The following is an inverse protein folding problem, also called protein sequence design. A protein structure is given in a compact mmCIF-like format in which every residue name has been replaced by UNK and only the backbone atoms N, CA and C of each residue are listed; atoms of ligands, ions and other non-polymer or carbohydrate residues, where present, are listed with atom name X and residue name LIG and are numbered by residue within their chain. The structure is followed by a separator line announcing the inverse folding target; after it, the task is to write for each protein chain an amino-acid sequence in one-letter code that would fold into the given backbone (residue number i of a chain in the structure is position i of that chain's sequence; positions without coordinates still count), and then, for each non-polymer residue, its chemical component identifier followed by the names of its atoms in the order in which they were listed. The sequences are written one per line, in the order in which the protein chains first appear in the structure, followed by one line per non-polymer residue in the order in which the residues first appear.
data_IF_378618609963
#
_entry.id   IF_378618609963
#
_cell.length_a   1.000
_cell.length_b   1.000
_cell.length_c   1.000
_cell.angle_alpha   90.00
_cell.angle_beta   90.00
_cell.angle_gamma   90.00
#
_symmetry.space_group_name_H-M   'P 1'
#
loop_
_entity.id
_entity.type
_entity.pdbx_description
1 polymer ?
#
# COMPACT_ATOMS: atom_id res chain seq x y z
N UNK A 1 -40.37 13.06 -11.66
CA UNK A 1 -39.72 13.04 -13.28
C UNK A 1 -39.17 14.12 -13.54
N UNK A 2 -38.19 14.54 -12.99
CA UNK A 2 -37.05 15.64 -13.41
C UNK A 2 -35.53 15.57 -13.84
N UNK A 3 -35.02 14.77 -13.09
CA UNK A 3 -34.07 13.86 -13.59
C UNK A 3 -33.16 13.22 -14.63
N UNK A 4 -34.03 12.70 -15.46
CA UNK A 4 -34.57 12.21 -16.87
C UNK A 4 -34.14 13.05 -17.93
N UNK A 5 -34.33 14.82 -17.98
CA UNK A 5 -33.94 15.70 -18.69
C UNK A 5 -32.36 16.07 -19.09
N UNK A 6 -31.42 15.97 -17.64
CA UNK A 6 -29.84 16.45 -17.90
C UNK A 6 -29.35 15.51 -18.30
N UNK A 7 -29.80 13.93 -18.66
CA UNK A 7 -28.59 13.16 -19.51
C UNK A 7 -28.69 13.85 -20.54
N UNK A 8 -29.77 14.74 -21.36
CA UNK A 8 -29.72 14.56 -22.69
C UNK A 8 -29.04 15.76 -23.40
N UNK A 9 -27.87 16.39 -22.74
CA UNK A 9 -27.65 17.81 -22.93
C UNK A 9 -25.66 17.57 -24.10
N UNK A 10 -25.15 16.72 -22.26
CA UNK A 10 -23.86 16.18 -22.56
C UNK A 10 -23.64 14.53 -23.60
N UNK A 11 -24.78 14.00 -22.89
CA UNK A 11 -24.51 12.62 -23.44
C UNK A 11 -24.94 12.35 -24.95
N UNK A 12 -25.83 13.59 -25.56
CA UNK A 12 -26.40 13.66 -26.73
C UNK A 12 -25.51 13.54 -27.80
N UNK A 13 -24.67 14.80 -27.37
CA UNK A 13 -23.55 14.55 -28.22
C UNK A 13 -22.15 13.44 -28.46
N UNK A 14 -22.24 11.98 -28.09
CA UNK A 14 -21.38 11.02 -28.13
C UNK A 14 -22.30 10.25 -29.14
N UNK A 15 -21.82 9.51 -29.76
CA UNK A 15 -22.40 8.54 -30.94
C UNK A 15 -22.15 7.49 -29.98
N UNK A 16 -23.31 6.31 -30.25
CA UNK A 16 -23.06 5.34 -29.73
C UNK A 16 -22.29 4.21 -29.92
N UNK A 17 -21.14 4.20 -30.49
CA UNK A 17 -20.24 3.63 -31.32
C UNK A 17 -18.87 4.37 -30.38
N UNK A 18 -18.53 5.82 -29.55
CA UNK A 18 -17.90 6.72 -28.78
C UNK A 18 -17.99 5.96 -27.79
N UNK A 19 -18.99 5.43 -27.38
CA UNK A 19 -19.59 5.44 -25.83
C UNK A 19 -18.79 3.56 -25.69
N UNK A 20 -19.12 2.82 -26.85
CA UNK A 20 -18.37 1.41 -26.81
C UNK A 20 -16.96 1.51 -26.42
N UNK A 21 -16.49 2.60 -27.31
CA UNK A 21 -14.87 2.58 -27.74
C UNK A 21 -14.50 2.92 -26.00
N UNK A 22 -15.09 4.10 -25.26
CA UNK A 22 -14.29 4.54 -24.17
C UNK A 22 -15.08 3.54 -22.82
N UNK A 23 -15.62 2.59 -23.22
CA UNK A 23 -15.76 1.87 -22.54
C UNK A 23 -14.82 0.79 -22.21
N UNK A 24 -14.57 0.29 -23.41
CA UNK A 24 -13.24 -0.50 -23.87
C UNK A 24 -11.64 0.17 -23.56
N UNK A 25 -11.77 1.36 -23.63
CA UNK A 25 -10.48 2.05 -23.36
C UNK A 25 -10.80 2.26 -21.54
N UNK A 26 -11.78 2.25 -21.03
CA UNK A 26 -11.70 2.40 -19.27
C UNK A 26 -11.50 0.95 -18.74
N UNK A 27 -12.35 0.02 -19.12
CA UNK A 27 -11.51 -1.70 -19.19
C UNK A 27 -10.03 -1.73 -19.68
N UNK A 28 -9.48 -0.99 -20.15
CA UNK A 28 -8.32 -1.44 -20.49
C UNK A 28 -7.61 -0.93 -19.65
N UNK A 29 -7.73 0.55 -19.06
CA UNK A 29 -6.97 1.57 -18.28
C UNK A 29 -7.03 0.79 -17.19
N UNK A 30 -8.02 0.52 -16.70
CA UNK A 30 -8.02 -0.15 -15.29
C UNK A 30 -8.04 -1.63 -15.02
N UNK A 31 -7.14 -2.31 -16.27
CA UNK A 31 -6.31 -3.89 -16.39
C UNK A 31 -5.73 -3.21 -15.20
N UNK A 32 -5.46 -4.61 -14.31
CA UNK A 32 -4.36 -5.05 -13.20
C UNK A 32 -4.73 -4.39 -11.91
N UNK A 33 -5.50 -3.34 -11.60
CA UNK A 33 -6.09 -2.80 -10.86
C UNK A 33 -6.61 -3.59 -10.08
N UNK A 34 -6.53 -3.90 -8.12
CA UNK A 34 -7.05 -4.76 -7.44
C UNK A 34 -8.91 -3.63 -7.38
N UNK A 35 -9.52 -4.59 -7.32
CA UNK A 35 -10.90 -4.17 -6.77
C UNK A 35 -11.21 -3.37 -5.67
N UNK A 36 -10.36 -3.49 -4.78
CA UNK A 36 -10.31 -2.97 -3.56
C UNK A 36 -9.47 -1.76 -3.20
N UNK A 37 -9.10 -1.65 -4.67
CA UNK A 37 -8.09 0.41 -4.95
C UNK A 37 -9.31 0.93 -5.32
N UNK A 38 -9.76 0.39 -6.39
CA UNK A 38 -10.82 0.69 -7.36
C UNK A 38 -12.00 0.53 -7.26
N UNK A 39 -13.06 1.07 -7.33
CA UNK A 39 -15.21 -0.32 -6.99
C UNK A 39 -14.83 0.07 -8.74
N UNK A 40 -15.37 -1.00 -9.06
CA UNK A 40 -16.41 -1.57 -10.56
C UNK A 40 -17.15 0.08 -10.77
N UNK A 41 -16.16 0.18 -11.89
CA UNK A 41 -16.69 1.71 -12.12
C UNK A 41 -17.25 1.51 -13.69
N UNK A 42 -18.24 2.16 -14.54
CA UNK A 42 -18.89 1.97 -15.57
C UNK A 42 -18.40 3.60 -16.27
N UNK A 43 -19.26 3.53 -17.31
CA UNK A 43 -18.73 4.94 -17.94
C UNK A 43 -19.86 5.59 -17.57
N UNK A 44 -20.54 5.64 -17.00
CA UNK A 44 -21.57 6.43 -16.47
C UNK A 44 -21.04 7.10 -15.26
N UNK A 45 -20.58 6.03 -14.37
CA UNK A 45 -19.48 7.06 -13.56
C UNK A 45 -18.22 8.14 -14.10
N UNK A 46 -18.01 7.76 -14.81
CA UNK A 46 -17.10 8.91 -15.57
C UNK A 46 -17.52 9.89 -16.22
N UNK A 47 -18.46 10.08 -16.65
CA UNK A 47 -19.35 11.02 -17.57
C UNK A 47 -19.65 12.04 -16.30
N UNK A 48 -20.59 11.29 -15.67
CA UNK A 48 -21.54 11.65 -14.69
C UNK A 48 -20.33 12.03 -13.11
N UNK A 49 -19.26 12.06 -13.27
CA UNK A 49 -18.10 12.48 -12.07
C UNK A 49 -18.24 11.50 -11.09
N UNK A 50 -19.41 10.62 -10.47
CA UNK A 50 -19.86 9.78 -9.71
C UNK A 50 -18.75 10.08 -8.32
N UNK A 51 -19.02 10.27 -7.08
CA UNK A 51 -18.07 10.28 -5.96
C UNK A 51 -17.24 8.89 -5.52
N UNK A 52 -17.45 7.89 -6.21
CA UNK A 52 -17.06 6.69 -6.69
C UNK A 52 -15.62 6.70 -7.25
N UNK A 53 -15.74 7.49 -8.60
CA UNK A 53 -15.05 8.25 -9.68
C UNK A 53 -14.13 8.91 -9.69
N UNK A 54 -14.42 10.15 -8.73
CA UNK A 54 -14.34 11.12 -8.91
C UNK A 54 -13.30 11.46 -7.38
N UNK A 55 -13.51 11.23 -5.98
CA UNK A 55 -12.67 11.02 -4.84
C UNK A 55 -12.56 9.57 -4.36
N UNK A 56 -11.22 9.17 -4.17
CA UNK A 56 -10.98 7.75 -3.58
C UNK A 56 -9.81 7.77 -2.84
N UNK A 57 -10.60 8.21 -1.55
CA UNK A 57 -10.06 7.97 -0.31
C UNK A 57 -8.66 7.87 0.23
N UNK A 58 -8.37 6.61 -0.34
CA UNK A 58 -7.09 5.85 -0.14
C UNK A 58 -5.61 6.65 -1.09
N UNK A 59 -5.91 7.06 -2.06
CA UNK A 59 -5.15 7.96 -2.99
C UNK A 59 -4.89 9.40 -2.86
N UNK A 60 -3.81 9.58 -3.21
CA UNK A 60 -3.46 10.93 -2.46
C UNK A 60 -4.76 12.05 -3.69
N UNK A 61 -4.35 13.24 -3.29
CA UNK A 61 -5.49 14.21 -4.39
C UNK A 61 -4.78 14.44 -5.51
N UNK A 62 -3.44 14.57 -5.60
CA UNK A 62 -2.58 14.53 -6.92
C UNK A 62 -2.15 13.57 -8.04
N UNK A 63 -2.73 12.20 -6.83
CA UNK A 63 -2.83 11.03 -8.04
C UNK A 63 -4.21 10.72 -8.09
N UNK A 64 -5.44 11.46 -7.93
CA UNK A 64 -6.63 10.90 -8.29
C UNK A 64 -7.10 9.90 -9.82
N UNK A 65 -8.41 9.69 -10.09
CA UNK A 65 -8.45 9.11 -10.89
C UNK A 65 -8.06 9.33 -12.65
N UNK A 66 -8.23 10.76 -12.48
CA UNK A 66 -8.04 11.60 -13.67
C UNK A 66 -6.29 11.55 -14.13
N UNK A 67 -5.79 11.99 -13.20
CA UNK A 67 -4.06 11.78 -13.18
C UNK A 67 -3.78 10.25 -14.10
N UNK A 68 -4.19 9.20 -13.07
CA UNK A 68 -4.05 8.44 -13.38
C UNK A 68 -4.52 7.73 -14.69
N UNK A 69 -5.38 7.60 -15.09
CA UNK A 69 -6.13 7.49 -16.46
C UNK A 69 -4.84 8.48 -17.57
N UNK A 70 -4.85 9.71 -17.21
CA UNK A 70 -4.19 10.87 -18.34
C UNK A 70 -2.42 9.98 -18.64
N UNK A 71 -1.81 8.89 -17.51
CA UNK A 71 -0.46 8.48 -17.23
C UNK A 71 -0.54 6.97 -17.55
N UNK A 72 -2.01 6.65 -17.65
CA UNK A 72 -1.64 5.25 -18.10
C UNK A 72 -0.42 4.08 -19.23
N UNK A 73 -0.42 5.39 -20.02
CA UNK A 73 0.60 4.66 -21.28
C UNK A 73 1.54 4.59 -20.70
N UNK A 74 2.35 5.54 -19.81
CA UNK A 74 3.67 5.92 -19.82
C UNK A 74 3.46 4.75 -18.28
N UNK A 75 2.72 4.08 -17.52
CA UNK A 75 2.94 2.92 -16.11
C UNK A 75 2.78 1.89 -17.90
N UNK A 76 1.90 1.76 -18.67
CA UNK A 76 2.19 0.44 -19.18
C UNK A 76 3.32 0.57 -20.29
N UNK A 77 3.76 1.30 -20.68
CA UNK A 77 5.14 1.33 -20.99
C UNK A 77 6.45 0.84 -20.01
N UNK A 78 5.84 0.53 -18.91
CA UNK A 78 7.03 0.19 -17.81
C UNK A 78 6.72 -0.97 -17.22
N UNK A 79 5.26 -1.55 -18.14
CA UNK A 79 4.90 -2.77 -17.72
C UNK A 79 4.72 -3.04 -16.10
N UNK A 80 3.71 -1.99 -16.04
CA UNK A 80 2.76 -1.79 -14.45
C UNK A 80 4.12 -1.58 -13.26
N UNK A 81 5.23 -1.59 -13.43
CA UNK A 81 6.27 -1.91 -12.67
C UNK A 81 6.72 -0.49 -12.11
N UNK A 82 7.12 -0.09 -10.97
CA UNK A 82 8.41 1.27 -10.85
C UNK A 82 9.51 1.07 -11.33
N UNK A 83 10.02 2.09 -12.02
CA UNK A 83 11.88 1.68 -12.52
C UNK A 83 12.23 3.02 -11.37
N UNK A 84 13.60 2.09 -11.15
CA UNK A 84 13.90 2.81 -9.69
C UNK A 84 14.83 4.12 -10.17
N UNK A 85 15.33 4.72 -11.23
CA UNK A 85 16.15 5.37 -11.92
C UNK A 85 14.83 6.37 -12.27
N UNK A 86 15.25 7.51 -12.02
CA UNK A 86 13.98 8.69 -11.71
C UNK A 86 14.59 9.25 -13.40
N UNK A 87 15.77 9.26 -14.12
CA UNK A 87 15.76 9.35 -15.14
C UNK A 87 15.20 9.22 -16.67
N UNK A 88 14.50 7.39 -15.87
CA UNK A 88 13.96 6.37 -16.73
C UNK A 88 12.20 6.98 -16.39
N UNK A 89 11.72 7.15 -15.45
CA UNK A 89 10.43 6.80 -15.02
C UNK A 89 10.31 7.78 -13.38
N UNK A 90 9.26 9.05 -13.74
CA UNK A 90 9.25 10.06 -12.48
C UNK A 90 9.04 9.54 -11.53
N UNK A 91 9.25 10.64 -10.18
CA UNK A 91 8.79 9.98 -8.84
C UNK A 91 7.22 10.33 -9.39
N UNK A 92 6.38 11.15 -10.33
CA UNK A 92 5.13 11.01 -10.24
C UNK A 92 4.50 9.83 -10.60
N UNK A 93 5.04 9.14 -11.73
CA UNK A 93 4.72 7.78 -12.80
C UNK A 93 5.22 6.44 -10.99
N UNK A 94 5.74 6.85 -10.41
CA UNK A 94 6.23 5.61 -9.75
C UNK A 94 5.09 5.71 -8.01
N UNK A 95 4.80 6.85 -7.93
CA UNK A 95 3.61 6.96 -6.80
C UNK A 95 2.64 6.45 -7.36
N UNK A 96 2.17 6.96 -9.04
CA UNK A 96 0.94 6.05 -9.41
C UNK A 96 0.85 4.59 -9.17
N UNK A 97 2.03 3.70 -9.66
CA UNK A 97 2.11 2.37 -9.55
C UNK A 97 2.18 2.41 -8.03
N UNK A 98 2.61 2.71 -6.79
CA UNK A 98 2.12 2.57 -5.47
C UNK A 98 1.16 2.15 -5.20
N UNK A 99 0.36 3.65 -5.44
CA UNK A 99 -0.30 3.87 -4.93
C UNK A 99 -2.09 3.15 -5.38
N UNK A 100 -1.73 3.05 -6.58
CA UNK A 100 -2.98 2.14 -7.53
C UNK A 100 -2.38 0.12 -7.66
N UNK A 101 -1.62 0.12 -6.90
CA UNK A 101 -0.84 -1.01 -6.39
C UNK A 101 -0.77 -1.87 -7.74
N UNK A 102 -0.32 -1.81 -8.60
CA UNK A 102 0.05 -2.17 -9.96
C UNK A 102 0.85 -3.61 -10.20
N UNK A 103 2.05 -3.18 -9.07
CA UNK A 103 2.93 -3.86 -8.92
C UNK A 103 3.08 -5.27 -7.76
N UNK A 104 2.79 -6.39 -7.64
CA UNK A 104 2.84 -7.31 -6.65
C UNK A 104 3.93 -7.20 -5.72
N UNK A 105 5.26 -6.85 -5.93
CA UNK A 105 6.78 -6.74 -5.41
C UNK A 105 6.29 -5.11 -5.04
N UNK A 106 6.02 -4.46 -5.21
CA UNK A 106 6.39 -2.73 -4.99
C UNK A 106 4.84 -2.56 -4.37
N UNK A 107 4.48 -2.92 -3.01
CA UNK A 107 3.26 -2.20 -2.13
C UNK A 107 3.45 -2.08 -0.43
N UNK A 108 2.41 -1.79 -0.19
CA UNK A 108 2.90 -2.09 1.30
C UNK A 108 1.26 -2.49 1.72
N UNK A 109 1.03 -3.35 1.06
CA UNK A 109 -0.07 -4.66 1.54
C UNK A 109 0.68 -6.03 1.77
N UNK A 110 -0.05 -6.67 3.27
CA UNK A 110 0.00 -8.16 3.74
C UNK A 110 -0.02 -8.96 2.67
N UNK A 111 -0.96 -9.03 1.54
CA UNK A 111 -1.20 -9.97 1.22
C UNK A 111 -0.44 -10.86 0.08
N UNK A 112 0.62 -10.22 -0.49
CA UNK A 112 1.47 -10.64 -1.29
C UNK A 112 2.67 -11.50 -0.30
N UNK A 113 2.89 -13.18 -0.31
CA UNK A 113 4.12 -13.60 0.17
C UNK A 113 6.04 -12.74 -0.05
N UNK A 114 6.10 -12.07 -0.88
CA UNK A 114 7.00 -10.84 -0.86
C UNK A 114 7.15 -9.93 -0.24
N UNK A 115 5.81 -9.27 0.25
CA UNK A 115 5.96 -8.27 1.11
C UNK A 115 5.79 -8.96 2.81
N UNK A 116 5.06 -9.75 3.04
CA UNK A 116 5.15 -10.49 4.00
C UNK A 116 6.46 -10.70 4.72
N UNK A 117 7.35 -11.42 3.65
CA UNK A 117 8.90 -11.51 3.73
C UNK A 117 9.53 -10.33 4.07
N UNK A 118 9.34 -9.43 3.11
CA UNK A 118 10.38 -8.20 3.53
C UNK A 118 9.09 -7.51 4.99
N UNK A 119 8.68 -7.56 5.51
CA UNK A 119 8.40 -7.44 6.91
C UNK A 119 8.85 -8.30 8.14
N UNK A 120 9.05 -9.56 7.74
CA UNK A 120 9.49 -10.25 8.46
C UNK A 120 11.29 -10.18 8.61
N UNK A 121 11.96 -10.24 7.49
CA UNK A 121 13.21 -9.76 7.01
C UNK A 121 13.37 -8.56 8.20
N UNK A 122 13.01 -7.42 7.48
CA UNK A 122 13.44 -5.94 8.13
C UNK A 122 13.46 -6.05 9.65
N UNK A 123 11.78 -6.20 10.14
CA UNK A 123 12.15 -6.36 11.79
C UNK A 123 12.82 -7.67 12.66
N UNK A 124 12.84 -8.79 11.92
CA UNK A 124 14.46 -9.26 12.15
C UNK A 124 15.77 -9.21 12.32
N UNK A 125 15.71 -8.33 11.09
CA UNK A 125 17.36 -7.48 10.79
C UNK A 125 17.29 -6.48 12.11
N UNK A 126 16.65 -5.52 12.13
CA UNK A 126 16.22 -4.49 13.06
C UNK A 126 16.60 -4.76 14.35
N UNK A 127 16.06 -6.25 14.95
CA UNK A 127 15.40 -6.65 16.32
C UNK A 127 17.27 -7.11 16.50
N UNK A 128 17.84 -7.94 15.48
CA UNK A 128 19.14 -8.37 15.93
C UNK A 128 20.18 -7.47 16.02
N UNK A 129 20.30 -6.28 15.39
CA UNK A 129 21.41 -5.33 15.34
C UNK A 129 20.90 -4.24 16.38
N UNK A 130 19.55 -4.46 16.93
CA UNK A 130 19.23 -3.85 18.27
C UNK A 130 20.07 -3.94 19.86
N UNK A 131 20.28 -5.29 19.20
CA UNK A 131 20.92 -5.73 20.70
C UNK A 131 22.64 -6.09 21.04
N UNK A 132 23.09 -4.81 22.00
CA UNK A 132 24.56 -4.55 22.12
C UNK A 132 25.65 -5.57 22.35
N UNK A 133 24.53 -7.13 22.60
CA UNK A 133 25.61 -8.11 23.03
C UNK A 133 26.10 -9.15 21.61
N UNK A 134 25.28 -8.82 20.20
CA UNK A 134 25.89 -9.12 18.88
C UNK A 134 27.27 -8.11 18.03
N UNK A 135 28.30 -8.46 18.20
CA UNK A 135 29.16 -7.91 16.99
C UNK A 135 28.98 -8.07 15.74
N UNK A 136 27.32 -8.12 15.24
CA UNK A 136 26.80 -7.79 14.15
C UNK A 136 27.51 -7.18 13.18
N UNK A 137 27.70 -7.50 11.61
CA UNK A 137 27.61 -6.86 10.86
C UNK A 137 26.88 -5.41 10.74
N UNK A 138 28.09 -4.46 11.02
CA UNK A 138 27.42 -3.01 11.15
C UNK A 138 26.06 -2.97 9.86
N UNK A 139 24.75 -2.77 10.51
CA UNK A 139 23.67 -2.17 9.17
C UNK A 139 24.18 -1.03 9.27
N UNK A 140 24.54 -0.38 7.97
CA UNK A 140 24.46 1.09 8.03
C UNK A 140 22.85 2.09 8.62
N UNK A 141 23.33 3.16 9.05
CA UNK A 141 22.47 4.24 9.24
C UNK A 141 21.39 4.71 8.23
N UNK A 142 22.02 4.29 7.24
CA UNK A 142 21.13 4.38 5.86
C UNK A 142 20.21 3.13 6.01
N UNK A 143 20.58 2.02 5.31
CA UNK A 143 20.08 0.71 5.68
C UNK A 143 19.23 0.66 6.72
N UNK A 144 19.19 0.71 7.60
CA UNK A 144 18.27 1.00 8.77
C UNK A 144 17.05 2.57 8.54
N UNK A 145 17.63 3.34 7.95
CA UNK A 145 16.39 4.31 7.95
C UNK A 145 15.49 3.57 7.00
N UNK A 146 15.85 3.03 5.97
CA UNK A 146 15.56 2.46 4.58
C UNK A 146 14.05 1.40 5.32
N UNK A 147 14.45 0.56 6.17
CA UNK A 147 13.88 -0.58 6.47
C UNK A 147 12.72 -0.30 7.66
N UNK A 148 13.29 1.13 8.34
CA UNK A 148 12.06 1.89 8.92
C UNK A 148 10.80 2.78 8.86
N UNK A 149 11.91 2.94 7.77
CA UNK A 149 10.71 3.91 6.55
C UNK A 149 9.62 3.06 5.68
N UNK A 150 10.26 1.84 5.56
CA UNK A 150 8.88 0.76 4.84
C UNK A 150 7.92 0.54 5.85
N UNK A 151 8.48 0.19 6.90
CA UNK A 151 7.73 -0.47 7.96
C UNK A 151 6.90 0.62 8.29
N UNK A 152 7.00 1.82 8.50
CA UNK A 152 5.82 2.97 8.40
C UNK A 152 5.03 3.08 7.44
N UNK A 153 6.05 3.02 6.29
CA UNK A 153 4.62 2.88 5.50
C UNK A 153 3.25 2.07 4.99
N UNK A 154 3.97 0.96 5.88
CA UNK A 154 3.20 -0.16 5.70
C UNK A 154 1.61 -0.50 6.86
N UNK A 155 2.72 0.23 7.72
CA UNK A 155 1.95 0.92 8.93
C UNK A 155 0.80 1.98 8.95
N UNK A 156 1.15 2.96 8.24
CA UNK A 156 0.26 4.15 7.94
C UNK A 156 -1.06 3.70 6.56
N UNK A 157 -0.36 3.05 5.77
CA UNK A 157 -1.34 2.00 4.80
C UNK A 157 -2.25 1.18 5.99
N UNK A 158 -2.17 0.82 6.63
CA UNK A 158 -3.14 -0.13 7.00
C UNK A 158 -3.83 0.29 8.31
N UNK A 159 -3.38 1.41 9.30
CA UNK A 159 -3.72 1.87 10.14
C UNK A 159 -4.58 3.56 9.85
N UNK A 160 -4.10 4.22 8.60
CA UNK A 160 -4.78 5.24 8.52
C UNK A 160 -4.53 5.70 6.97
N UNK A 161 -5.40 4.99 6.42
CA UNK A 161 -5.10 4.69 4.74
C UNK A 161 -5.72 6.15 3.98
N UNK A 162 -5.86 7.38 5.20
CA UNK A 162 -6.65 8.48 4.12
C UNK A 162 -5.06 9.37 4.34
N UNK A 163 -3.97 8.89 5.17
CA UNK A 163 -2.70 9.75 5.25
C UNK A 163 -1.59 9.06 4.15
N UNK A 164 -1.17 9.92 3.86
CA UNK A 164 0.38 9.66 3.26
C UNK A 164 1.39 10.18 3.16
N UNK A 165 1.94 10.92 4.11
CA UNK A 165 2.82 11.24 4.57
C UNK A 165 4.36 10.03 4.90
N UNK A 166 4.01 9.09 5.75
CA UNK A 166 4.84 7.71 5.52
C UNK A 166 5.33 7.13 4.72
N UNK A 167 3.89 6.89 3.24
CA UNK A 167 3.83 6.38 2.52
C UNK A 167 4.81 6.94 1.19
N UNK A 168 4.73 8.42 1.26
CA UNK A 168 5.09 9.20 0.55
C UNK A 168 7.06 9.57 0.37
N UNK A 169 7.00 9.33 1.86
CA UNK A 169 8.57 9.40 2.16
C UNK A 169 9.30 8.24 2.15
N UNK A 170 8.95 6.83 1.87
CA UNK A 170 8.73 5.36 1.54
C UNK A 170 9.52 5.67 0.04
N UNK A 171 8.40 6.06 -0.60
CA UNK A 171 8.51 6.24 -2.11
C UNK A 171 9.80 6.69 -2.59
N UNK A 172 9.68 8.06 -1.96
CA UNK A 172 10.92 8.85 -1.74
C UNK A 172 12.06 8.24 -1.69
N UNK A 173 12.71 7.87 -0.40
CA UNK A 173 13.71 7.04 0.08
C UNK A 173 13.91 6.27 -1.55
N UNK A 174 13.26 4.77 -1.81
CA UNK A 174 13.27 3.67 -2.48
C UNK A 174 13.40 4.07 -3.69
N UNK A 175 13.01 5.55 -4.47
CA UNK A 175 13.70 6.41 -5.88
C UNK A 175 14.67 6.90 -5.65
N UNK A 176 15.30 7.55 -4.59
CA UNK A 176 16.68 7.91 -4.33
C UNK A 176 18.02 7.60 -4.13
N UNK A 177 17.59 6.27 -2.80
CA UNK A 177 18.58 5.64 -2.25
C UNK A 177 18.77 4.38 -3.19
N UNK A 178 20.16 3.94 -3.02
CA UNK A 178 20.45 2.54 -3.37
C UNK A 178 19.81 1.22 -3.41
N UNK A 179 18.96 1.46 -1.86
CA UNK A 179 18.91 0.41 -1.13
C UNK A 179 17.13 -0.12 -1.98
N UNK A 180 16.88 -1.67 -2.29
CA UNK A 180 16.00 -2.00 -2.62
C UNK A 180 15.16 -2.90 -1.60
N UNK A 181 13.51 -3.59 -2.23
CA UNK A 181 13.18 -4.55 -1.36
C UNK A 181 14.31 -5.87 -1.55
N UNK A 182 13.78 -7.00 -0.86
CA UNK A 182 13.74 -8.23 -1.30
C UNK A 182 12.79 -8.69 -2.13
N UNK A 183 13.10 -8.66 -3.43
CA UNK A 183 12.74 -9.28 -4.27
C UNK A 183 12.55 -10.64 -5.10
N UNK A 184 14.16 -10.84 -4.85
CA UNK A 184 14.83 -12.29 -5.78
C UNK A 184 15.33 -13.29 -4.89
N UNK A 185 13.83 -14.18 -4.71
CA UNK A 185 13.96 -15.04 -3.93
C UNK A 185 14.33 -16.34 -4.68
N UNK A 186 15.48 -17.35 -4.36
CA UNK A 186 15.85 -18.60 -4.91
C UNK A 186 14.73 -19.68 -4.51
N UNK A 187 14.55 -20.65 -5.10
CA UNK A 187 12.92 -21.26 -4.87
C UNK A 187 13.49 -22.27 -3.36
N UNK A 188 14.77 -22.50 -3.32
CA UNK A 188 15.02 -23.18 -2.01
C UNK A 188 14.51 -21.61 -0.62
N UNK A 189 14.86 -20.75 -1.06
CA UNK A 189 14.81 -19.22 -0.49
C UNK A 189 13.23 -19.32 0.32
N UNK A 190 12.41 -18.70 -0.77
CA UNK A 190 10.99 -19.24 -0.72
C UNK A 190 10.27 -20.69 0.04
N UNK A 191 10.76 -21.68 -0.04
CA UNK A 191 10.60 -23.12 -0.01
C UNK A 191 10.87 -22.50 2.29
N UNK A 192 11.88 -22.13 2.34
CA UNK A 192 12.62 -21.72 3.41
C UNK A 192 11.78 -20.37 4.35
N UNK A 193 10.92 -19.01 3.66
CA UNK A 193 10.57 -18.06 3.82
C UNK A 193 9.12 -19.02 4.57
N UNK A 194 8.49 -19.39 3.13
CA UNK A 194 6.92 -20.33 3.65
C UNK A 194 6.78 -20.63 5.13
N UNK A 195 8.14 -21.82 5.45
CA UNK A 195 8.19 -22.77 6.40
C UNK A 195 8.35 -21.58 7.84
N UNK A 196 9.36 -20.96 7.96
CA UNK A 196 9.37 -19.65 9.03
C UNK A 196 8.26 -18.68 8.89
N UNK A 197 7.55 -18.86 7.71
CA UNK A 197 6.03 -17.61 8.47
C UNK A 197 5.14 -18.87 8.68
N UNK A 198 5.23 -19.96 8.65
CA UNK A 198 4.32 -20.47 9.38
C UNK A 198 4.36 -20.60 10.89
N UNK A 199 5.94 -20.97 11.20
CA UNK A 199 6.64 -20.94 12.63
C UNK A 199 6.16 -20.23 13.46
N UNK A 200 6.46 -18.95 12.81
CA UNK A 200 6.35 -17.34 13.54
C UNK A 200 4.73 -17.35 13.32
N UNK A 201 4.03 -17.63 12.63
CA UNK A 201 2.42 -17.24 12.67
C UNK A 201 2.22 -17.68 14.43
N UNK A 202 2.56 -19.21 14.30
CA UNK A 202 2.10 -19.58 15.78
C UNK A 202 2.38 -19.24 16.63
N UNK A 203 4.03 -18.76 16.53
CA UNK A 203 4.80 -18.30 17.73
C UNK A 203 3.69 -16.39 18.17
N UNK A 204 3.51 -16.04 17.34
CA UNK A 204 3.35 -14.24 17.17
C UNK A 204 1.58 -14.75 17.93
N UNK A 205 0.88 -15.53 17.66
CA UNK A 205 -0.35 -15.77 18.05
C UNK A 205 -0.54 -16.04 19.46
N UNK A 206 0.87 -16.75 20.21
CA UNK A 206 1.08 -16.93 21.52
C UNK A 206 1.02 -16.02 22.50
N UNK A 207 2.30 -15.07 21.46
CA UNK A 207 2.67 -14.17 22.51
C UNK A 207 2.29 -12.59 22.57
N UNK A 208 1.02 -12.61 21.08
CA UNK A 208 0.54 -11.35 21.27
C UNK A 208 -0.84 -12.03 22.52
N UNK A 209 -0.68 -13.22 22.37
CA UNK A 209 -1.73 -13.78 23.78
C UNK A 209 -1.51 -13.36 25.22
N UNK A 210 0.00 -13.93 25.35
CA UNK A 210 0.84 -12.96 26.82
C UNK A 210 0.85 -12.09 26.79
N UNK A 211 1.20 -10.92 25.94
CA UNK A 211 1.22 -9.73 25.54
C UNK A 211 -0.37 -8.69 25.99
N UNK A 212 -1.16 -9.32 25.66
CA UNK A 212 -2.41 -8.86 25.74
C UNK A 212 -2.93 -9.17 27.33
N UNK A 213 -2.40 -10.39 27.80
CA UNK A 213 -2.73 -10.62 29.37
C UNK A 213 -1.97 -9.82 30.34
N UNK A 214 -0.71 -9.55 30.27
CA UNK A 214 0.74 -9.28 30.81
C UNK A 214 0.05 -7.29 30.91
N UNK A 215 0.14 -6.77 30.05
CA UNK A 215 -0.62 -5.51 29.80
C UNK A 215 -1.80 -5.24 29.91
N UNK A 216 -2.51 -5.87 29.93
CA UNK A 216 -4.38 -5.57 29.47
C UNK A 216 -4.77 -4.67 28.40
N UNK A 217 -5.83 -4.76 28.27
CA UNK A 217 -6.29 -4.56 26.87
C UNK A 217 -6.34 -3.08 26.37
N UNK A 218 -6.37 -2.31 27.34
CA UNK A 218 -6.24 -0.68 27.20
C UNK A 218 -4.41 -0.19 26.46
N UNK A 219 -3.53 -0.90 27.08
CA UNK A 219 -2.19 -0.97 26.75
C UNK A 219 -1.41 -1.70 25.79
N UNK A 220 -2.48 -2.98 25.25
CA UNK A 220 -2.10 -3.59 24.14
C UNK A 220 -2.80 -2.57 23.18
N UNK A 221 -3.86 -2.35 23.40
CA UNK A 221 -4.54 -1.57 22.19
C UNK A 221 -4.00 -0.32 21.87
N UNK A 222 -3.45 0.15 22.61
CA UNK A 222 -2.26 1.51 22.07
C UNK A 222 -1.09 0.85 21.67
N UNK A 223 -0.30 -0.15 21.91
CA UNK A 223 1.01 0.19 21.45
C UNK A 223 1.42 -1.47 20.84
N UNK A 224 0.72 -2.16 20.65
CA UNK A 224 0.15 -3.66 20.11
C UNK A 224 -0.02 -3.77 18.84
N UNK A 225 -1.54 -3.66 19.27
CA UNK A 225 -2.67 -3.36 18.40
C UNK A 225 -2.33 -2.95 17.13
N UNK A 226 -1.93 -1.80 17.00
CA UNK A 226 -1.05 -0.97 15.18
C UNK A 226 -0.50 -2.06 14.35
N UNK A 227 0.01 -2.68 15.08
CA UNK A 227 1.43 -3.69 14.29
C UNK A 227 0.49 -5.18 14.06
N UNK A 228 -0.53 -5.16 15.00
CA UNK A 228 -1.19 -6.88 14.44
C UNK A 228 -2.03 -6.45 13.21
N UNK A 229 -2.48 -7.49 12.16
CA UNK A 229 -3.56 -6.75 11.16
C UNK A 229 -2.36 -6.31 10.14
N UNK A 230 -1.17 -5.77 10.09
CA UNK A 230 -0.65 -5.07 9.38
C UNK A 230 0.90 -5.86 9.31
N UNK A 231 1.66 -5.81 10.22
CA UNK A 231 3.02 -6.31 10.27
C UNK A 231 2.63 -7.82 10.58
N UNK A 232 2.22 -8.00 11.22
CA UNK A 232 2.02 -9.46 12.54
C UNK A 232 0.37 -10.19 11.96
N UNK A 233 0.73 -11.33 12.17
CA UNK A 233 -1.07 -11.92 12.04
C UNK A 233 -1.74 -11.62 13.33
N UNK A 234 -3.40 -11.47 13.01
CA UNK A 234 -3.51 -11.36 13.90
C UNK A 234 -5.06 -12.29 13.52
N UNK A 235 -5.52 -12.86 15.31
CA UNK A 235 -6.54 -13.44 14.99
C UNK A 235 -7.77 -13.15 14.54
N UNK A 236 -8.88 -13.23 14.64
CA UNK A 236 -10.35 -12.22 14.23
C UNK A 236 -10.95 -12.18 15.98
N UNK A 237 -10.41 -13.23 16.90
CA UNK A 237 -11.35 -13.16 18.15
C UNK A 237 -10.15 -12.02 19.29
N UNK A 238 -9.26 -11.58 18.39
CA UNK A 238 -8.67 -10.19 19.51
C UNK A 238 -9.05 -9.64 18.96
N UNK A 239 -10.31 -8.90 18.89
CA UNK A 239 -11.19 -8.29 18.58
C UNK A 239 -10.63 -6.57 17.90
N UNK A 240 -9.79 -6.67 16.93
CA UNK A 240 -9.12 -5.70 16.68
C UNK A 240 -10.15 -4.82 16.48
N UNK A 241 -10.11 -3.10 16.46
CA UNK A 241 -10.98 -2.71 15.57
C UNK A 241 -11.54 -2.76 14.21
N UNK A 242 -12.77 -3.22 14.02
CA UNK A 242 -13.48 -3.81 12.54
C UNK A 242 -12.47 -2.52 11.73
N UNK A 243 -12.34 -1.39 12.06
CA UNK A 243 -11.72 -0.71 11.15
C UNK A 243 -10.81 -0.87 10.70
N UNK A 244 -10.19 -1.82 11.20
CA UNK A 244 -8.86 -2.24 10.56
C UNK A 244 -8.72 -3.74 9.42
N UNK A 245 -9.96 -4.36 9.43
CA UNK A 245 -9.59 -5.55 8.77
C UNK A 245 -10.87 -5.43 7.60
N UNK A 246 -12.19 -5.08 7.95
CA UNK A 246 -13.40 -4.75 7.15
C UNK A 246 -13.95 -3.63 6.54
N UNK A 247 -12.86 -2.74 6.69
CA UNK A 247 -13.18 -1.26 5.76
C UNK A 247 -12.90 -1.54 4.39
N UNK A 248 -12.31 -2.61 4.04
CA UNK A 248 -12.24 -3.06 2.44
C UNK A 248 -12.68 -3.97 1.69
N UNK A 249 -13.52 -4.86 2.75
CA UNK A 249 -14.43 -6.25 2.53
C UNK A 249 -15.66 -5.81 2.40
N UNK A 250 -16.10 -5.22 3.21
CA UNK A 250 -17.62 -4.96 3.87
C UNK A 250 -17.64 -3.80 2.57
N UNK A 251 -18.26 -4.40 1.05
CA UNK A 251 -18.48 -3.64 0.12
C UNK A 251 -20.07 -3.01 0.92
N UNK A 252 -20.36 -1.68 0.76
CA UNK A 252 -21.51 -1.14 1.56
C UNK A 252 -23.10 -2.31 0.94
N UNK A 253 -23.58 -3.35 1.58
CA UNK A 253 -24.83 -3.53 1.42
C UNK A 253 -25.21 -2.65 0.49
N UNK A 254 -26.27 -2.85 -0.28
CA UNK A 254 -26.95 -1.96 -0.72
C UNK A 254 -28.35 -1.80 0.50
N UNK A 255 -28.10 -1.02 1.45
CA UNK A 255 -28.84 -0.30 2.24
C UNK A 255 -29.41 0.80 1.54
N UNK A 256 -30.76 0.70 0.96
CA UNK A 256 -31.33 1.74 0.77
C UNK A 256 -30.76 3.16 0.34
N UNK A 257 -30.97 3.77 -0.70
CA UNK A 257 -30.20 5.09 -0.75
C UNK A 257 -31.18 6.24 0.18
N UNK A 258 -30.29 6.45 1.49
CA UNK A 258 -30.98 7.21 2.45
C UNK A 258 -30.42 8.69 1.85
N UNK A 259 -31.78 9.72 1.95
CA UNK A 259 -32.11 11.22 1.32
C UNK A 259 -30.49 11.90 1.49
N UNK A 260 -29.85 11.43 1.82
CA UNK A 260 -28.39 12.26 2.26
C UNK A 260 -27.50 12.37 1.07
N UNK A 261 -27.17 11.64 0.21
CA UNK A 261 -26.83 12.03 -1.09
C UNK A 261 -27.61 13.06 -2.26
N UNK A 262 -28.57 13.14 -1.76
CA UNK A 262 -28.86 14.81 -3.11
C UNK A 262 -28.95 15.51 -2.51
N UNK A 263 -28.58 15.85 -1.97
CA UNK A 263 -28.06 17.87 -1.30
C UNK A 263 -26.73 17.98 -1.17
N UNK A 264 -25.66 17.56 -2.28
CA UNK A 264 -24.58 17.92 -2.20
C UNK A 264 -24.10 17.69 -3.93
N UNK A 265 -25.13 17.90 -4.76
CA UNK A 265 -24.98 17.69 -5.94
C UNK A 265 -24.88 19.13 -6.53
N UNK A 266 -24.04 20.58 -6.01
CA UNK A 266 -23.20 21.12 -6.71
C UNK A 266 -23.94 21.70 -7.89
N UNK A 267 -24.98 22.07 -8.65
CA UNK A 267 -25.57 22.73 -9.76
C UNK A 267 -23.97 23.23 -10.58
N UNK A 268 -23.63 21.71 -11.60
CA UNK A 268 -22.38 21.73 -12.32
C UNK A 268 -22.41 22.92 -13.13
N UNK A 269 -21.13 23.92 -12.47
CA UNK A 269 -20.73 25.06 -13.94
C UNK A 269 -20.35 24.50 -14.97
N UNK A 270 -19.72 24.86 -15.48
CA UNK A 270 -19.62 24.20 -17.19
C UNK A 270 -17.90 23.76 -16.35
N UNK A 271 -17.52 23.29 -16.06
CA UNK A 271 -16.09 22.53 -15.37
C UNK A 271 -16.01 21.47 -16.24
N UNK A 272 -15.33 21.31 -17.10
CA UNK A 272 -14.92 20.47 -18.36
C UNK A 272 -14.37 19.19 -17.48
N UNK A 273 -15.17 18.53 -18.32
CA UNK A 273 -15.36 17.04 -17.05
C UNK A 273 -13.97 16.18 -17.14
N UNK A 274 -12.79 16.52 -16.30
CA UNK A 274 -11.22 16.26 -16.42
C UNK A 274 -11.63 14.48 -16.60
N UNK A 275 -12.26 14.01 -16.12
CA UNK A 275 -12.24 12.11 -16.19
C UNK A 275 -12.62 12.13 -17.32
N UNK A 276 -13.32 12.20 -18.14
CA UNK A 276 -13.39 11.61 -19.82
C UNK A 276 -12.50 12.09 -20.45
N UNK A 277 -11.80 13.68 -20.33
CA UNK A 277 -10.49 13.99 -20.99
C UNK A 277 -9.68 12.97 -20.64
N UNK A 278 -9.43 13.08 -19.43
CA UNK A 278 -8.57 11.79 -18.77
C UNK A 278 -8.68 9.96 -19.51
N UNK A 279 -9.72 10.24 -19.72
CA UNK A 279 -10.00 8.51 -20.21
C UNK A 279 -9.91 8.45 -21.91
N UNK A 280 -9.67 9.61 -22.62
CA UNK A 280 -9.73 9.72 -23.79
C UNK A 280 -8.25 9.91 -24.26
N UNK A 281 -7.27 9.95 -23.60
CA UNK A 281 -6.15 10.19 -23.70
C UNK A 281 -5.60 8.45 -24.57
N UNK A 282 -5.44 8.67 -25.45
CA UNK A 282 -4.92 7.20 -26.20
C UNK A 282 -3.74 6.23 -25.35
N UNK A 283 -4.23 4.74 -25.53
CA UNK A 283 -3.32 4.04 -25.16
C UNK A 283 -2.67 3.24 -26.43
N UNK A 284 -1.35 3.64 -26.93
CA UNK A 284 -0.44 3.36 -27.69
C UNK A 284 -0.34 1.72 -28.06
N UNK A 285 -0.98 0.97 -28.97
CA UNK A 285 -0.83 -0.12 -29.12
C UNK A 285 0.10 -0.66 -29.16
N UNK A 286 0.68 -2.05 -28.47
CA UNK A 286 1.91 -2.49 -27.36
C UNK A 286 2.92 -2.71 -28.52
N UNK A 287 3.65 -1.95 -28.99
CA UNK A 287 5.03 -1.75 -29.83
C UNK A 287 6.56 -2.18 -28.85
N UNK A 288 5.92 -1.77 -27.20
CA UNK A 288 6.67 -1.79 -26.28
C UNK A 288 7.29 -2.99 -25.69
N UNK A 289 6.43 -4.09 -26.38
CA UNK A 289 6.55 -5.92 -25.93
C UNK A 289 8.40 -6.14 -25.68
N UNK A 290 9.36 -5.65 -26.31
CA UNK A 290 10.99 -5.57 -25.83
C UNK A 290 11.36 -4.36 -25.65
N UNK A 291 10.84 -3.64 -24.68
CA UNK A 291 12.30 -3.03 -23.56
C UNK A 291 12.69 -4.29 -22.35
N UNK A 292 13.66 -4.01 -22.93
CA UNK A 292 14.77 -4.98 -22.08
C UNK A 292 14.46 -4.98 -20.79
N UNK A 293 14.70 -6.04 -19.97
CA UNK A 293 14.40 -5.97 -18.91
C UNK A 293 15.39 -4.79 -18.09
N UNK A 294 15.21 -3.52 -17.54
CA UNK A 294 16.24 -3.29 -16.95
C UNK A 294 16.42 -3.87 -15.37
N UNK A 295 17.86 -4.01 -15.92
CA UNK A 295 18.18 -4.61 -14.51
C UNK A 295 18.63 -3.03 -13.73
N UNK A 296 17.67 -3.35 -12.54
CA UNK A 296 17.68 -2.06 -11.45
C UNK A 296 18.32 -2.21 -11.19
N UNK A 297 19.73 -1.17 -10.47
CA UNK A 297 21.12 -1.38 -9.57
C UNK A 297 20.73 -1.30 -8.23
N UNK A 298 19.49 -1.63 -8.07
CA UNK A 298 19.09 -1.85 -5.86
C UNK A 298 19.95 -2.60 -5.84
N UNK A 299 20.22 -2.60 -4.72
CA UNK A 299 21.16 -3.49 -3.17
C UNK A 299 20.08 -3.95 -2.39
N UNK A 300 20.04 -4.99 -1.92
CA UNK A 300 19.25 -4.75 -0.30
C UNK A 300 19.60 -4.57 0.59
N UNK A 301 18.87 -3.59 1.52
CA UNK A 301 19.84 -3.13 2.92
C UNK A 301 20.39 -4.11 3.42
N UNK A 302 20.54 -5.11 3.74
CA UNK A 302 21.73 -6.12 4.08
C UNK A 302 21.58 -7.61 2.85
N UNK A 303 22.35 -8.28 2.69
CA UNK A 303 22.45 -9.78 2.18
C UNK A 303 21.64 -10.64 2.71
N UNK A 304 21.14 -11.24 1.59
CA UNK A 304 19.37 -11.83 2.17
C UNK A 304 20.37 -12.87 2.82
N UNK A 305 21.13 -13.99 2.86
CA UNK A 305 21.60 -14.45 4.11
C UNK A 305 21.60 -14.47 4.96
N UNK A 306 21.98 -13.25 4.92
CA UNK A 306 22.27 -12.58 6.64
C UNK A 306 20.56 -12.62 7.19
N UNK A 307 19.76 -11.85 6.66
CA UNK A 307 18.65 -11.07 6.70
C UNK A 307 17.66 -12.84 7.30
N UNK A 308 17.89 -13.63 6.00
CA UNK A 308 17.75 -15.37 6.38
C UNK A 308 17.68 -15.92 7.87
N UNK A 309 18.92 -15.63 8.05
CA UNK A 309 19.57 -16.19 9.41
C UNK A 309 18.78 -14.97 10.72
N UNK A 310 18.75 -13.87 10.23
CA UNK A 310 17.92 -12.78 11.51
C UNK A 310 16.48 -13.35 11.63
N UNK A 311 15.97 -13.50 10.50
CA UNK A 311 14.79 -14.58 10.67
C UNK A 311 14.46 -15.65 11.37
N UNK A 312 15.90 -16.95 10.95
CA UNK A 312 15.94 -18.13 11.62
C UNK A 312 15.88 -17.87 13.39
N UNK A 313 17.01 -16.60 13.54
CA UNK A 313 16.89 -16.99 14.84
C UNK A 313 15.83 -15.42 15.75
N UNK A 314 15.39 -15.37 15.36
CA UNK A 314 14.44 -13.78 15.85
C UNK A 314 13.13 -14.09 16.11
N UNK A 315 12.93 -14.10 17.97
CA UNK A 315 11.68 -14.50 18.60
C UNK A 315 10.32 -13.33 18.62
N UNK A 316 9.55 -13.87 18.29
CA UNK A 316 8.22 -12.82 18.24
C UNK A 316 8.39 -11.64 19.52
N UNK A 317 8.87 -12.14 20.86
CA UNK A 317 8.83 -10.98 21.79
C UNK A 317 10.16 -9.90 21.27
N UNK A 318 11.33 -10.11 20.60
CA UNK A 318 12.11 -9.45 20.91
C UNK A 318 11.81 -8.87 19.40
N UNK A 319 11.20 -9.22 18.26
CA UNK A 319 10.75 -8.64 17.42
C UNK A 319 9.54 -7.41 17.16
N UNK A 320 8.46 -7.76 18.53
CA UNK A 320 7.83 -6.73 18.95
C UNK A 320 8.08 -5.90 19.96
N UNK A 321 9.54 -6.32 20.54
CA UNK A 321 10.12 -5.01 21.63
C UNK A 321 10.64 -4.49 20.58
N UNK A 322 11.44 -4.66 19.86
CA UNK A 322 12.28 -3.67 18.28
C UNK A 322 11.42 -2.77 18.26
N UNK A 323 9.97 -3.02 17.32
CA UNK A 323 9.22 -2.29 16.86
C UNK A 323 8.34 -1.04 18.00
N UNK A 324 7.92 -1.93 19.18
CA UNK A 324 7.51 -0.94 19.86
C UNK A 324 8.75 -0.20 20.33
N UNK A 325 9.79 0.21 20.44
CA UNK A 325 10.95 0.50 20.91
C UNK A 325 11.09 1.72 19.57
N UNK A 326 10.81 1.41 18.36
CA UNK A 326 11.06 2.10 16.84
C UNK A 326 9.53 3.05 16.96
N UNK A 327 9.08 2.23 16.95
CA UNK A 327 6.92 2.97 16.72
C UNK A 327 6.32 3.36 18.10
N UNK A 328 6.66 3.07 19.05
CA UNK A 328 5.91 3.36 20.46
C UNK A 328 5.53 4.88 20.57
N UNK A 329 4.45 4.97 21.05
CA UNK A 329 4.05 6.64 21.27
C UNK A 329 5.46 7.73 22.14
N UNK A 330 5.61 8.60 21.72
CA UNK A 330 6.57 9.74 22.48
C UNK A 330 6.55 9.62 24.20
N UNK A 331 5.10 9.78 24.61
CA UNK A 331 4.27 9.43 25.85
C UNK A 331 5.35 8.24 26.64
N UNK A 332 5.59 7.24 26.03
CA UNK A 332 6.29 6.27 26.36
C UNK A 332 7.64 6.69 26.85
N UNK A 333 8.35 7.55 25.96
CA UNK A 333 9.73 7.93 26.59
C UNK A 333 10.07 8.86 27.40
N UNK A 334 8.95 9.49 27.75
CA UNK A 334 8.77 10.27 29.55
C UNK A 334 8.26 9.92 30.38
N UNK A 335 7.82 8.80 30.57
CA UNK A 335 7.54 7.99 31.49
C UNK A 335 8.89 7.27 32.04
N UNK A 336 9.34 6.65 31.00
CA UNK A 336 10.96 5.64 31.14
C UNK A 336 11.96 6.56 31.92
N UNK A 337 11.92 8.04 31.15
CA UNK A 337 12.75 9.00 32.31
C UNK A 337 12.72 9.41 33.85
N UNK A 338 11.43 9.43 34.04
CA UNK A 338 10.72 9.56 35.52
C UNK A 338 11.40 8.59 36.72
N UNK A 339 10.66 7.55 35.98
CA UNK A 339 11.40 6.06 37.24
C UNK A 339 12.76 5.78 37.40
N UNK A 340 13.51 6.28 36.73
CA UNK A 340 15.17 5.87 36.76
C UNK A 340 16.13 7.07 37.04
N UNK A 341 15.23 7.81 37.99
CA UNK A 341 15.99 9.03 38.31
C UNK A 341 15.77 8.90 40.33
#
# INVERSE_FOLDING_TARGET
MSTMNIITDLGSSLEIDDLTKLERLLASKLANIPQYVIPSLTITDIVRQTPRAHYLRAIPPDLQLADFLSNRQLINRDNDRPIKDERVQSLHTTRLVFYYQLSETHQFRRFHDTSRWNFALFTAVLHATSSPTRRSEEITPAARRFMVSYLAAVLEHHNEPAMFTAREEFIRRWKSEVYDLFLDFKAAQKKFMVKQMRTLNREWERELDCVMREMGRTEYDRRVAPFVGCIFPGRKDQQLPTTLLDAHFEHPSPSTPDQAEADMINPLQDEQNELLEALRVPLEEAKWQKNAVHEEPGVTPVDLSFALSCVKNSRPVGMLSCLAAIFGTAEDARTKGQTGA
#
